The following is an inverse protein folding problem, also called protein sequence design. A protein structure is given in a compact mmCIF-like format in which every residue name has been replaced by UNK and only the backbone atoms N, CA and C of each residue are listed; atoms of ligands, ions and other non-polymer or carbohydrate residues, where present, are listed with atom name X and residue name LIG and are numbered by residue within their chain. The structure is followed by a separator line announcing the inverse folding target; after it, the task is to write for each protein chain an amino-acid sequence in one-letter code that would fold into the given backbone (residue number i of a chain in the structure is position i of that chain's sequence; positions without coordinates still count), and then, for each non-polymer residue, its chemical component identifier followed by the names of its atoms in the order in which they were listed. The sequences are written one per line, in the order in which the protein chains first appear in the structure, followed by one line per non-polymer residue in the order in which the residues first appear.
data_IF_114545710366
#
_entry.id   IF_114545710366
#
_cell.length_a   1.000
_cell.length_b   1.000
_cell.length_c   1.000
_cell.angle_alpha   90.00
_cell.angle_beta   90.00
_cell.angle_gamma   90.00
#
_symmetry.space_group_name_H-M   'P 1'
#
loop_
_entity.id
_entity.type
_entity.pdbx_description
1 polymer ?
#
# COMPACT_ATOMS: atom_id res chain seq x y z
N UNK A 1 -17.01 27.54 -13.49
CA UNK A 1 -15.91 27.44 -14.89
C UNK A 1 -14.86 26.63 -13.37
N UNK A 2 -14.22 25.36 -13.87
CA UNK A 2 -13.13 24.87 -12.96
C UNK A 2 -12.08 25.51 -12.97
N UNK A 3 -11.13 25.92 -12.03
CA UNK A 3 -10.27 26.49 -12.29
C UNK A 3 -9.03 25.33 -12.97
N UNK A 4 -7.74 26.40 -13.68
CA UNK A 4 -7.07 25.48 -14.21
C UNK A 4 -6.19 25.15 -13.39
N UNK A 5 -5.59 23.70 -13.61
CA UNK A 5 -4.05 23.17 -12.72
C UNK A 5 -3.18 22.97 -13.61
N UNK A 6 -2.03 23.48 -13.83
CA UNK A 6 -0.92 22.58 -14.57
C UNK A 6 -0.37 21.11 -13.57
N UNK A 7 -0.13 20.46 -13.90
CA UNK A 7 -0.07 18.99 -12.96
C UNK A 7 1.17 18.28 -13.72
N UNK A 8 1.89 17.30 -13.01
CA UNK A 8 3.02 16.73 -13.40
C UNK A 8 2.96 15.41 -12.24
N UNK A 9 3.15 14.04 -12.95
CA UNK A 9 3.65 13.13 -12.28
C UNK A 9 4.63 12.40 -12.82
N UNK A 10 6.12 12.03 -12.37
CA UNK A 10 6.97 11.64 -12.26
C UNK A 10 7.60 10.38 -10.95
N UNK A 11 8.60 9.69 -11.71
CA UNK A 11 9.44 8.64 -10.58
C UNK A 11 8.40 8.23 -10.13
N UNK A 12 7.20 7.26 -10.12
CA UNK A 12 6.43 6.39 -10.12
C UNK A 12 6.97 4.77 -10.99
N UNK A 13 6.48 4.12 -10.55
CA UNK A 13 6.43 2.54 -10.84
C UNK A 13 6.01 2.68 -12.45
N UNK A 14 6.28 1.44 -13.53
CA UNK A 14 6.04 1.21 -14.37
C UNK A 14 4.62 0.70 -14.40
N UNK A 15 3.93 0.49 -13.43
CA UNK A 15 2.65 0.28 -13.33
C UNK A 15 1.63 1.24 -12.94
N UNK A 16 2.19 2.48 -12.55
CA UNK A 16 1.16 3.46 -12.46
C UNK A 16 0.27 4.08 -13.38
N UNK A 17 -0.96 3.65 -13.51
CA UNK A 17 -2.01 4.34 -14.00
C UNK A 17 -2.63 5.57 -13.43
N UNK A 18 -2.89 6.55 -14.36
CA UNK A 18 -3.31 7.58 -13.67
C UNK A 18 -4.52 7.77 -13.65
N UNK A 19 -5.13 7.17 -14.45
CA UNK A 19 -7.20 7.12 -14.58
C UNK A 19 -7.24 6.18 -12.79
N UNK A 20 -6.68 4.93 -12.81
CA UNK A 20 -6.81 4.89 -11.50
C UNK A 20 -6.28 5.01 -10.16
N UNK A 21 -5.66 6.10 -10.59
CA UNK A 21 -4.89 6.90 -9.24
C UNK A 21 -6.14 7.81 -8.28
N UNK A 22 -6.54 7.33 -6.94
CA UNK A 22 -7.86 8.27 -6.56
C UNK A 22 -7.69 9.67 -6.17
N UNK A 23 -6.19 10.18 -5.87
CA UNK A 23 -6.31 11.75 -5.74
C UNK A 23 -6.27 12.68 -7.29
N UNK A 24 -5.65 11.56 -8.32
CA UNK A 24 -6.36 12.23 -9.56
C UNK A 24 -7.80 12.41 -9.93
N UNK A 25 -8.23 11.23 -9.64
CA UNK A 25 -10.00 11.23 -10.41
C UNK A 25 -10.95 12.40 -8.91
N UNK A 26 -10.18 12.25 -7.65
CA UNK A 26 -10.55 13.32 -7.04
C UNK A 26 -10.37 14.42 -7.18
N UNK A 27 -9.25 15.18 -8.00
CA UNK A 27 -9.23 16.29 -8.08
C UNK A 27 -9.86 16.80 -9.09
N UNK A 28 -9.74 15.98 -10.37
CA UNK A 28 -11.27 16.22 -11.47
C UNK A 28 -12.20 16.47 -10.73
N UNK A 29 -13.07 16.08 -9.74
CA UNK A 29 -13.77 16.40 -9.07
C UNK A 29 -14.47 18.27 -9.09
N UNK A 30 -13.34 18.72 -8.94
CA UNK A 30 -13.04 20.50 -8.59
C UNK A 30 -12.51 20.95 -9.54
N UNK A 31 -11.48 20.54 -10.48
CA UNK A 31 -10.20 20.90 -11.27
C UNK A 31 -10.66 20.70 -12.28
N UNK A 32 -9.98 21.41 -13.39
CA UNK A 32 -9.69 21.24 -14.99
C UNK A 32 -7.69 21.24 -14.88
N UNK A 33 -7.88 20.01 -14.88
CA UNK A 33 -6.55 19.32 -14.76
C UNK A 33 -5.84 19.48 -15.86
N UNK A 34 -4.86 19.99 -16.44
CA UNK A 34 -4.00 20.23 -17.60
C UNK A 34 -2.47 19.15 -16.89
N UNK A 35 -2.25 18.22 -17.58
CA UNK A 35 -0.67 17.62 -17.46
C UNK A 35 0.32 18.13 -18.55
N UNK A 36 0.98 18.69 -17.68
CA UNK A 36 2.01 20.20 -18.36
C UNK A 36 3.44 20.42 -17.99
N UNK A 37 4.10 19.81 -18.50
CA UNK A 37 5.94 20.22 -18.76
C UNK A 37 6.17 20.97 -17.85
N UNK A 38 5.28 21.78 -17.73
CA UNK A 38 5.90 23.53 -17.05
C UNK A 38 4.28 23.62 -15.75
N UNK A 39 4.73 22.54 -14.76
CA UNK A 39 3.81 22.41 -13.90
C UNK A 39 3.12 23.10 -12.72
N UNK A 40 2.39 23.59 -12.08
CA UNK A 40 2.53 24.60 -11.11
C UNK A 40 2.35 23.16 -9.78
N UNK A 41 1.79 22.37 -9.62
CA UNK A 41 2.19 21.07 -9.21
C UNK A 41 2.85 19.66 -9.67
N UNK A 42 3.59 19.45 -8.77
CA UNK A 42 4.26 18.05 -9.11
C UNK A 42 3.95 17.49 -8.03
N UNK A 43 3.33 15.76 -8.64
CA UNK A 43 3.27 14.82 -7.60
C UNK A 43 4.18 14.11 -7.85
N UNK A 44 4.66 13.01 -7.19
CA UNK A 44 5.90 12.33 -7.31
C UNK A 44 6.03 11.35 -6.67
N UNK A 45 6.40 9.78 -7.00
CA UNK A 45 6.94 8.92 -6.03
C UNK A 45 8.38 8.52 -5.79
N UNK A 46 8.38 7.47 -4.99
CA UNK A 46 10.40 6.67 -4.83
C UNK A 46 10.69 6.66 -6.03
N UNK A 47 10.42 6.45 -6.99
CA UNK A 47 10.92 5.21 -8.00
C UNK A 47 12.16 5.67 -9.01
N UNK A 48 12.59 7.70 -8.76
CA UNK A 48 13.31 8.44 -9.58
C UNK A 48 14.09 9.54 -9.01
N UNK A 49 14.13 10.30 -9.83
CA UNK A 49 14.91 11.36 -9.40
C UNK A 49 13.88 12.62 -10.22
N UNK A 50 13.41 12.51 -11.41
CA UNK A 50 12.88 13.32 -11.55
C UNK A 50 12.45 14.88 -11.54
N UNK A 51 11.66 14.55 -10.26
CA UNK A 51 11.59 15.49 -9.85
C UNK A 51 12.12 16.61 -8.97
N UNK A 52 13.27 16.38 -9.49
CA UNK A 52 14.99 17.57 -8.85
C UNK A 52 14.74 18.67 -9.95
N UNK A 53 14.62 18.28 -10.99
CA UNK A 53 14.32 19.21 -12.45
C UNK A 53 13.48 19.65 -12.06
N UNK A 54 12.37 20.31 -11.15
CA UNK A 54 10.84 21.11 -11.25
C UNK A 54 11.23 21.75 -9.97
N UNK A 55 10.89 22.98 -10.17
CA UNK A 55 10.87 24.34 -9.40
C UNK A 55 9.32 24.84 -9.39
N UNK A 56 8.81 23.75 -8.62
CA UNK A 56 6.81 24.19 -8.61
C UNK A 56 7.03 23.15 -6.89
N UNK A 57 5.72 23.16 -6.66
CA UNK A 57 5.37 22.90 -5.27
C UNK A 57 5.25 21.34 -5.58
N UNK A 58 6.03 20.57 -4.79
CA UNK A 58 6.16 19.26 -4.95
C UNK A 58 5.46 18.25 -3.79
N UNK A 59 4.58 17.62 -4.19
CA UNK A 59 3.66 16.57 -3.40
C UNK A 59 4.47 15.14 -3.90
N UNK A 60 4.82 14.78 -2.54
CA UNK A 60 5.59 12.86 -2.31
C UNK A 60 4.22 12.00 -2.26
N UNK A 61 4.02 11.32 -2.81
CA UNK A 61 3.10 10.29 -2.66
C UNK A 61 4.03 8.32 -2.90
N UNK A 62 3.55 7.66 -2.40
CA UNK A 62 4.29 6.34 -1.72
C UNK A 62 3.12 5.44 -1.41
N UNK A 63 3.46 4.06 -2.16
CA UNK A 63 2.39 2.70 -1.73
C UNK A 63 3.72 1.93 -1.26
N UNK A 64 4.81 2.19 -1.01
CA UNK A 64 6.02 1.54 -1.06
C UNK A 64 6.74 2.14 0.73
N UNK A 65 7.12 1.50 1.45
CA UNK A 65 8.00 2.04 2.83
C UNK A 65 9.09 2.82 3.01
N UNK A 66 8.56 4.23 2.05
CA UNK A 66 9.40 4.82 1.91
C UNK A 66 8.83 6.31 2.97
N UNK A 67 9.38 7.22 3.76
CA UNK A 67 9.57 8.58 4.51
C UNK A 67 9.66 9.64 3.57
N UNK A 68 8.22 10.54 3.88
CA UNK A 68 8.60 11.69 2.74
C UNK A 68 9.90 12.75 3.25
N UNK A 69 10.80 12.73 1.87
CA UNK A 69 11.88 14.07 2.57
C UNK A 69 11.26 15.11 2.34
N UNK A 70 10.81 16.07 3.64
CA UNK A 70 10.38 17.29 3.93
C UNK A 70 11.46 18.75 3.39
N UNK A 71 12.97 18.20 3.03
CA UNK A 71 13.37 18.98 2.45
C UNK A 71 13.60 19.08 1.33
N UNK A 72 12.70 17.88 0.25
CA UNK A 72 13.30 17.96 -1.09
C UNK A 72 11.12 18.18 -1.37
N UNK A 73 10.37 17.98 -0.78
CA UNK A 73 8.88 17.85 -1.31
C UNK A 73 7.94 19.44 -0.19
N UNK A 74 6.99 19.77 -0.68
CA UNK A 74 6.55 20.41 0.29
C UNK A 74 5.11 20.22 1.00
N UNK A 75 4.57 18.73 0.41
CA UNK A 75 4.05 18.04 1.04
C UNK A 75 4.32 16.19 0.74
N UNK A 76 3.94 15.60 2.16
CA UNK A 76 4.17 14.27 1.83
C UNK A 76 2.58 13.38 1.60
N UNK A 77 2.71 12.46 1.40
CA UNK A 77 0.91 11.24 1.70
C UNK A 77 2.02 10.00 1.85
N UNK A 78 1.66 9.29 2.74
CA UNK A 78 2.55 8.03 3.18
C UNK A 78 1.73 7.26 4.66
N UNK A 79 2.45 6.39 4.69
CA UNK A 79 1.97 5.64 5.94
C UNK A 79 2.46 5.70 7.36
N UNK A 80 3.50 6.50 7.28
CA UNK A 80 4.01 6.68 8.98
C UNK A 80 2.99 7.52 9.64
N UNK A 81 2.91 7.26 11.18
CA UNK A 81 2.43 8.07 11.81
C UNK A 81 3.02 9.22 12.59
N UNK A 82 2.98 10.18 11.48
CA UNK A 82 3.85 11.50 11.35
C UNK A 82 2.54 12.79 11.40
N UNK A 83 2.96 13.67 12.52
CA UNK A 83 2.42 14.88 12.53
C UNK A 83 3.17 15.84 12.20
N UNK A 84 2.92 16.57 10.80
CA UNK A 84 3.59 17.81 10.62
C UNK A 84 2.84 18.69 9.89
N UNK A 85 1.80 19.24 11.28
CA UNK A 85 0.99 20.46 10.26
C UNK A 85 0.37 20.03 9.45
N UNK A 86 0.01 21.02 8.32
CA UNK A 86 -0.62 20.71 6.81
C UNK A 86 0.20 20.44 5.87
N UNK A 87 1.71 19.73 6.08
CA UNK A 87 2.66 19.25 5.24
C UNK A 87 2.71 17.91 4.94
N UNK A 88 2.12 17.14 6.15
CA UNK A 88 1.46 15.72 5.93
C UNK A 88 0.27 14.74 5.88
N UNK A 89 -0.24 14.43 5.07
CA UNK A 89 -1.22 13.27 5.11
C UNK A 89 -0.80 11.81 5.20
N UNK A 90 -1.36 11.10 6.44
CA UNK A 90 -1.65 9.72 6.38
C UNK A 90 -2.27 9.13 5.74
N UNK A 91 -2.18 8.45 4.26
CA UNK A 91 -3.06 7.75 3.36
C UNK A 91 -2.37 6.58 3.52
N UNK A 92 -2.51 5.31 4.16
CA UNK A 92 -1.76 3.75 3.74
C UNK A 92 -2.78 3.56 1.96
N UNK A 93 -2.06 2.58 1.77
CA UNK A 93 -2.28 1.88 0.39
C UNK A 93 -4.31 1.03 0.34
N UNK A 94 -4.52 0.79 1.59
CA UNK A 94 -5.60 -0.01 1.78
C UNK A 94 -6.60 0.59 2.10
N UNK A 95 -6.80 1.83 2.53
CA UNK A 95 -7.74 2.85 2.00
C UNK A 95 -8.65 2.97 0.76
N UNK A 96 -7.01 3.18 -0.41
CA UNK A 96 -7.40 3.43 -1.56
C UNK A 96 -7.79 1.58 -1.97
N UNK A 97 -7.57 0.69 -1.90
CA UNK A 97 -8.11 -0.58 -2.13
C UNK A 97 -9.28 -0.56 -2.92
N UNK A 98 -9.97 -0.76 -4.49
CA UNK A 98 -10.83 -1.05 -4.97
C UNK A 98 -11.65 -1.91 -4.29
N UNK A 99 -11.10 -2.93 -3.92
CA UNK A 99 -11.74 -4.32 -3.16
C UNK A 99 -11.99 -3.72 -1.81
N UNK A 100 -12.59 -2.48 -1.10
CA UNK A 100 -12.48 -2.27 0.12
C UNK A 100 -13.85 -3.03 0.34
N UNK A 101 -14.88 -2.61 -0.51
CA UNK A 101 -16.73 -3.11 -0.11
C UNK A 101 -16.74 -4.16 0.24
N UNK A 102 -15.99 -5.34 -0.58
CA UNK A 102 -15.68 -6.52 -0.36
C UNK A 102 -15.65 -6.95 0.90
N UNK A 103 -14.58 -6.57 1.24
CA UNK A 103 -13.59 -6.82 2.92
C UNK A 103 -14.93 -6.21 4.06
N UNK A 104 -15.37 -5.00 3.32
CA UNK A 104 -16.51 -4.78 4.79
C UNK A 104 -17.47 -5.40 4.63
N UNK A 105 -18.41 -6.70 4.05
CA UNK A 105 -18.89 -7.37 4.32
C UNK A 105 -18.75 -8.37 4.32
N UNK A 106 -17.40 -9.18 4.38
CA UNK A 106 -16.66 -10.53 4.70
C UNK A 106 -17.56 -11.35 5.98
N UNK A 107 -18.18 -10.61 6.34
CA UNK A 107 -18.52 -11.11 7.36
C UNK A 107 -20.22 -12.06 7.31
N UNK A 108 -20.59 -11.08 6.41
CA UNK A 108 -21.93 -11.54 6.56
C UNK A 108 -22.07 -12.86 5.25
N UNK A 109 -23.26 -13.35 5.08
CA UNK A 109 -23.92 -14.25 4.15
C UNK A 109 -22.65 -15.69 4.24
N UNK A 110 -21.90 -16.57 5.20
CA UNK A 110 -21.52 -17.12 5.26
C UNK A 110 -21.58 -18.80 5.42
N UNK A 111 -22.95 -18.87 5.42
CA UNK A 111 -23.89 -20.53 5.19
C UNK A 111 -22.99 -22.03 4.30
N UNK A 112 -22.66 -21.64 3.59
CA UNK A 112 -21.89 -22.09 2.46
C UNK A 112 -20.08 -21.76 2.59
N UNK A 113 -19.71 -21.52 3.19
CA UNK A 113 -18.74 -20.85 3.74
C UNK A 113 -17.76 -22.07 3.83
N UNK A 114 -17.54 -22.95 4.30
CA UNK A 114 -16.68 -24.14 4.63
C UNK A 114 -16.43 -24.29 3.73
N UNK A 115 -17.89 -25.31 2.94
CA UNK A 115 -17.46 -26.11 1.42
C UNK A 115 -16.97 -25.49 0.78
N UNK A 116 -16.79 -23.93 0.81
CA UNK A 116 -16.24 -23.46 -0.14
C UNK A 116 -14.43 -23.48 -0.25
N UNK A 117 -13.99 -23.87 1.06
CA UNK A 117 -12.53 -23.72 1.43
C UNK A 117 -11.57 -25.27 1.11
N UNK A 118 -11.51 -25.25 -0.22
CA UNK A 118 -11.41 -26.76 -0.80
C UNK A 118 -9.88 -26.75 -0.37
N UNK A 119 -8.83 -25.58 -0.36
CA UNK A 119 -7.31 -25.47 -0.02
C UNK A 119 -7.07 -24.60 0.94
N UNK A 120 -5.48 -25.05 1.31
CA UNK A 120 -5.40 -25.08 2.66
C UNK A 120 -4.84 -23.40 2.66
N UNK A 121 -3.51 -22.70 2.06
CA UNK A 121 -2.79 -21.51 2.12
C UNK A 121 -2.35 -21.11 1.11
N UNK A 122 -2.76 -20.03 0.56
CA UNK A 122 -1.64 -19.34 -0.56
C UNK A 122 -1.11 -18.14 -0.28
N UNK A 123 0.05 -18.20 -1.16
CA UNK A 123 0.72 -17.20 -1.23
C UNK A 123 1.46 -16.56 -2.41
N UNK A 124 1.13 -15.21 -2.43
CA UNK A 124 0.90 -14.68 -3.73
C UNK A 124 2.06 -13.47 -3.66
N UNK A 125 3.05 -13.69 -4.29
CA UNK A 125 4.13 -12.86 -4.27
C UNK A 125 4.44 -12.75 -5.66
N UNK A 126 5.24 -11.45 -6.10
CA UNK A 126 6.09 -11.49 -7.19
C UNK A 126 7.59 -11.53 -7.35
N UNK A 127 7.81 -10.53 -6.10
CA UNK A 127 9.46 -10.03 -5.80
C UNK A 127 10.21 -10.40 -5.12
N UNK A 128 11.08 -11.76 -5.00
CA UNK A 128 11.67 -12.32 -3.76
C UNK A 128 12.92 -11.28 -3.40
N UNK A 129 13.17 -10.25 -4.40
CA UNK A 129 14.55 -9.46 -3.89
C UNK A 129 14.14 -7.72 -3.13
N UNK A 130 15.07 -7.66 -2.30
CA UNK A 130 14.61 -6.37 -0.80
C UNK A 130 13.75 -6.69 -0.09
N UNK A 131 13.63 -7.56 0.42
CA UNK A 131 12.47 -7.89 1.47
C UNK A 131 13.02 -8.50 2.62
N UNK A 132 12.22 -8.39 3.86
CA UNK A 132 12.39 -8.90 4.47
C UNK A 132 12.28 -10.69 4.68
N UNK A 133 12.88 -11.47 5.47
CA UNK A 133 13.13 -12.91 5.00
C UNK A 133 11.55 -13.59 5.81
N UNK A 134 10.85 -12.37 7.10
CA UNK A 134 9.92 -13.21 7.41
C UNK A 134 8.98 -13.96 6.43
N UNK A 135 8.89 -13.34 5.41
CA UNK A 135 7.27 -13.88 4.83
C UNK A 135 7.81 -15.17 4.24
N UNK A 136 9.35 -15.26 3.96
CA UNK A 136 9.69 -16.50 2.95
C UNK A 136 10.39 -17.72 3.91
N UNK A 137 10.37 -17.20 5.24
CA UNK A 137 10.67 -18.37 6.47
C UNK A 137 9.41 -18.96 6.31
N UNK A 138 8.22 -17.64 6.51
CA UNK A 138 6.91 -18.41 7.74
C UNK A 138 6.37 -18.93 6.11
N UNK A 139 6.64 -18.72 4.89
CA UNK A 139 6.50 -20.16 3.34
C UNK A 139 6.95 -21.19 4.07
N UNK A 140 8.30 -21.13 4.06
CA UNK A 140 9.06 -22.67 3.81
C UNK A 140 8.83 -23.29 5.17
N UNK A 141 8.31 -22.39 6.35
CA UNK A 141 8.04 -23.60 7.73
C UNK A 141 6.60 -24.06 7.47
N UNK A 142 5.60 -23.23 6.98
CA UNK A 142 4.48 -23.58 7.62
C UNK A 142 4.05 -24.65 6.17
N UNK A 143 4.75 -24.68 4.88
CA UNK A 143 4.81 -25.73 3.78
C UNK A 143 5.23 -27.38 4.28
N UNK A 144 6.10 -27.20 5.89
CA UNK A 144 5.93 -28.37 6.20
C UNK A 144 5.07 -29.37 6.91
N UNK A 145 3.74 -28.08 7.46
CA UNK A 145 2.88 -28.82 8.41
C UNK A 145 1.93 -29.05 7.04
N UNK A 146 1.47 -27.92 5.93
CA UNK A 146 0.76 -28.42 4.82
C UNK A 146 0.95 -27.75 3.50
N UNK A 147 0.75 -28.33 2.52
CA UNK A 147 1.03 -27.83 1.09
C UNK A 147 0.78 -26.03 1.53
N UNK A 148 1.37 -25.00 1.16
CA UNK A 148 0.78 -23.77 0.48
C UNK A 148 0.94 -23.57 -1.02
N UNK A 149 -0.04 -23.07 -1.42
CA UNK A 149 0.08 -23.21 -2.56
C UNK A 149 0.65 -21.26 -3.37
N UNK A 150 1.97 -21.84 -3.92
CA UNK A 150 2.04 -19.74 -4.70
C UNK A 150 2.01 -19.89 -5.67
N UNK A 151 1.03 -18.87 -5.71
CA UNK A 151 0.49 -18.46 -7.36
C UNK A 151 1.13 -17.18 -7.70
N UNK A 152 2.52 -16.49 -7.43
CA UNK A 152 3.13 -15.40 -7.48
C UNK A 152 4.25 -15.74 -8.37
N UNK A 153 5.14 -15.49 -9.13
CA UNK A 153 6.42 -15.38 -9.36
C UNK A 153 7.33 -16.09 -8.46
N UNK A 154 7.19 -15.85 -7.39
CA UNK A 154 8.38 -15.74 -6.35
C UNK A 154 7.89 -17.27 -5.74
N UNK A 155 8.50 -18.16 -5.62
CA UNK A 155 8.55 -19.81 -5.66
C UNK A 155 7.26 -20.21 -5.72
N UNK A 156 6.74 -20.16 -6.79
CA UNK A 156 5.92 -20.76 -7.50
C UNK A 156 5.82 -21.98 -7.67
N UNK A 157 4.82 -22.92 -7.18
CA UNK A 157 5.04 -24.23 -6.87
C UNK A 157 3.44 -24.88 -7.50
N UNK A 158 3.15 -24.41 -8.26
CA UNK A 158 1.73 -24.39 -8.97
C UNK A 158 1.42 -24.28 -10.26
N UNK A 159 2.63 -24.63 -11.21
CA UNK A 159 3.43 -24.39 -12.61
C UNK A 159 3.12 -23.02 -13.10
N UNK A 160 2.89 -22.02 -12.98
CA UNK A 160 2.82 -20.45 -13.09
C UNK A 160 2.14 -19.91 -12.38
N UNK A 161 2.64 -18.19 -12.78
CA UNK A 161 1.90 -17.07 -11.69
C UNK A 161 0.33 -17.30 -12.29
N UNK A 162 -0.66 -16.66 -10.87
CA UNK A 162 -2.06 -16.64 -11.10
C UNK A 162 -2.20 -15.28 -12.80
N UNK A 163 -3.26 -15.32 -13.56
CA UNK A 163 -3.37 -14.40 -14.03
C UNK A 163 -2.24 -13.24 -14.73
N UNK A 164 -2.67 -12.66 -15.73
CA UNK A 164 -1.54 -11.44 -16.08
C UNK A 164 -1.33 -10.31 -14.81
N UNK A 165 0.10 -9.74 -14.60
CA UNK A 165 0.20 -8.94 -13.53
C UNK A 165 -0.66 -7.40 -13.91
N UNK A 166 -0.88 -7.24 -15.65
CA UNK A 166 -0.74 -5.94 -16.47
C UNK A 166 -2.18 -5.77 -16.77
N UNK A 167 -3.04 -6.66 -16.37
CA UNK A 167 -4.19 -6.86 -16.92
C UNK A 167 -5.13 -7.34 -16.05
N UNK A 168 -5.30 -8.34 -15.96
CA UNK A 168 -6.53 -8.97 -15.00
C UNK A 168 -6.47 -9.71 -13.50
N UNK A 169 -5.42 -9.50 -13.27
CA UNK A 169 -4.26 -9.66 -11.91
C UNK A 169 -5.09 -9.26 -10.51
N UNK A 170 -5.84 -8.09 -10.32
CA UNK A 170 -6.79 -8.44 -9.39
C UNK A 170 -8.16 -9.67 -9.26
N UNK A 171 -8.65 -9.62 -10.36
CA UNK A 171 -9.66 -10.38 -10.76
C UNK A 171 -9.25 -12.00 -10.69
N UNK A 172 -7.87 -12.45 -11.11
CA UNK A 172 -7.24 -13.60 -11.22
C UNK A 172 -6.89 -13.65 -9.74
N UNK A 173 -6.48 -12.85 -8.66
CA UNK A 173 -5.37 -13.03 -7.43
C UNK A 173 -7.34 -13.25 -6.41
N UNK A 174 -8.65 -12.51 -7.16
CA UNK A 174 -9.64 -12.31 -5.96
C UNK A 174 -9.90 -14.09 -5.90
N UNK A 175 -10.21 -14.52 -6.90
CA UNK A 175 -10.66 -15.95 -7.84
C UNK A 175 -10.00 -17.03 -7.16
N UNK A 176 -8.69 -16.82 -7.31
CA UNK A 176 -7.42 -17.55 -6.60
C UNK A 176 -7.58 -17.92 -4.91
N UNK A 177 -7.69 -16.53 -4.46
CA UNK A 177 -7.81 -16.49 -3.07
C UNK A 177 -8.96 -17.03 -2.45
N UNK A 178 -10.56 -17.21 -2.80
CA UNK A 178 -11.40 -17.06 -2.36
C UNK A 178 -11.62 -18.71 -2.08
N UNK A 179 -10.61 -19.61 -2.75
CA UNK A 179 -10.85 -21.05 -2.38
C UNK A 179 -10.18 -21.36 -1.29
N UNK A 180 -9.03 -20.64 -0.74
CA UNK A 180 -8.51 -21.21 0.95
C UNK A 180 -8.67 -20.93 2.35
N UNK A 181 -8.75 -21.68 3.07
CA UNK A 181 -8.99 -21.14 4.44
C UNK A 181 -8.36 -19.88 4.57
N UNK A 182 -6.81 -19.95 4.28
CA UNK A 182 -5.36 -18.98 4.99
C UNK A 182 -5.12 -18.35 3.99
N UNK A 183 -4.64 -17.00 3.70
CA UNK A 183 -3.61 -16.12 3.07
C UNK A 183 -2.21 -15.67 3.95
N UNK A 184 -1.27 -16.00 3.29
CA UNK A 184 -0.01 -15.25 4.04
C UNK A 184 0.02 -14.04 3.32
N UNK A 185 -0.39 -13.03 4.38
CA UNK A 185 -0.46 -11.36 4.10
C UNK A 185 0.77 -10.58 4.33
N UNK A 186 2.00 -11.32 4.42
CA UNK A 186 2.52 -10.61 4.79
C UNK A 186 3.05 -9.38 4.07
N UNK A 187 3.88 -7.86 4.62
CA UNK A 187 3.99 -7.55 4.19
C UNK A 187 5.90 -7.48 3.55
N UNK A 188 6.45 -6.44 2.78
CA UNK A 188 7.59 -6.70 2.27
C UNK A 188 9.11 -6.03 3.27
N UNK A 189 8.39 -5.57 4.10
CA UNK A 189 9.41 -5.03 4.99
C UNK A 189 8.07 -4.80 6.76
N UNK A 190 8.95 -4.05 7.75
CA UNK A 190 8.34 -3.64 8.95
C UNK A 190 8.43 -2.30 9.42
N UNK A 191 7.45 -1.76 9.64
CA UNK A 191 7.62 -0.23 10.14
C UNK A 191 5.94 0.30 10.56
N UNK A 192 5.86 0.76 12.00
CA UNK A 192 4.71 1.02 12.75
C UNK A 192 4.57 1.91 10.99
N UNK A 193 2.89 1.74 11.21
CA UNK A 193 1.52 2.17 10.14
C UNK A 193 2.09 1.78 8.76
N UNK A 194 2.94 0.83 8.13
CA UNK A 194 2.96 0.25 7.10
C UNK A 194 2.19 -0.86 7.19
N UNK A 195 1.04 -0.55 6.66
CA UNK A 195 -0.18 -1.92 6.24
C UNK A 195 -0.32 -1.29 4.48
N UNK A 196 -0.63 -2.75 3.77
CA UNK A 196 -0.86 -2.10 2.02
C UNK A 196 -2.42 -3.16 1.94
N UNK A 197 -3.02 -2.84 0.59
CA UNK A 197 -3.83 -4.02 0.69
C UNK A 197 -4.02 -5.37 0.52
N UNK A 198 -2.79 -5.82 1.04
CA UNK A 198 -2.81 -7.18 1.31
C UNK A 198 -3.76 -8.09 1.99
N UNK A 199 -3.85 -7.08 3.27
CA UNK A 199 -4.98 -8.04 4.63
C UNK A 199 -5.85 -7.11 4.06
N UNK A 200 -6.69 -6.51 3.72
CA UNK A 200 -7.86 -6.55 2.86
C UNK A 200 -8.64 -7.15 1.77
N UNK A 201 -7.33 -7.38 0.58
CA UNK A 201 -7.24 -8.65 -0.20
C UNK A 201 -7.88 -9.87 0.43
N UNK A 202 -7.29 -10.20 1.39
CA UNK A 202 -7.82 -11.35 1.83
C UNK A 202 -9.09 -11.57 2.76
N UNK A 203 -9.55 -10.20 3.20
CA UNK A 203 -10.97 -9.99 3.13
C UNK A 203 -12.17 -10.26 2.68
N UNK A 204 -11.30 -9.20 1.72
CA UNK A 204 -12.23 -9.32 0.30
C UNK A 204 -12.38 -11.00 0.13
N UNK A 205 -11.54 -11.77 -0.23
CA UNK A 205 -11.34 -13.19 -0.69
C UNK A 205 -12.48 -14.37 0.67
N UNK A 206 -12.61 -13.90 1.73
CA UNK A 206 -13.13 -14.46 2.73
C UNK A 206 -12.47 -15.51 3.23
N UNK A 207 -10.65 -15.34 3.45
CA UNK A 207 -9.73 -16.20 3.64
C UNK A 207 -9.17 -15.12 5.06
N UNK A 208 -8.74 -16.22 5.68
CA UNK A 208 -8.01 -16.24 7.41
C UNK A 208 -6.83 -15.30 7.06
N UNK A 209 -6.40 -14.11 6.75
CA UNK A 209 -5.18 -13.18 7.09
C UNK A 209 -4.10 -13.54 7.88
N UNK A 210 -2.89 -14.32 7.66
CA UNK A 210 -1.65 -14.32 8.53
C UNK A 210 -0.90 -13.05 8.03
N UNK A 211 -1.05 -12.10 8.70
CA UNK A 211 -0.07 -10.55 8.89
C UNK A 211 1.01 -10.55 9.20
N UNK A 212 2.07 -10.25 9.23
CA UNK A 212 3.32 -9.58 9.28
C UNK A 212 3.51 -8.73 8.87
N UNK A 213 3.63 -7.41 9.43
CA UNK A 213 3.97 -6.08 8.75
C UNK A 213 3.88 -4.65 9.51
N UNK A 214 2.92 -4.46 9.55
CA UNK A 214 3.15 -3.28 10.68
C UNK A 214 2.67 -3.97 12.23
N UNK A 215 3.92 -3.74 13.42
CA UNK A 215 3.41 -4.17 14.82
C UNK A 215 2.24 -3.31 15.08
N UNK A 216 1.60 -2.28 14.47
CA UNK A 216 1.11 -1.78 15.22
C UNK A 216 -0.40 -2.01 14.41
N UNK A 217 -0.89 -2.76 13.79
CA UNK A 217 -1.90 -3.24 12.93
C UNK A 217 -3.23 -3.28 13.44
N UNK A 218 -3.18 -4.00 14.67
CA UNK A 218 -4.31 -3.82 15.22
C UNK A 218 -4.93 -2.89 15.70
N UNK A 219 -4.21 -1.35 15.88
CA UNK A 219 -4.97 -0.19 16.06
C UNK A 219 -6.25 -0.13 14.54
N UNK A 220 -6.00 -0.66 13.63
CA UNK A 220 -6.31 -0.34 12.56
C UNK A 220 -7.60 -1.27 11.96
N UNK A 221 -7.12 -2.62 12.01
CA UNK A 221 -8.27 -3.86 11.96
C UNK A 221 -8.76 -4.62 13.14
N UNK A 222 -9.79 -5.07 13.44
CA UNK A 222 -10.01 -5.73 14.04
C UNK A 222 -9.39 -7.13 14.24
N UNK A 223 -8.49 -7.11 15.43
CA UNK A 223 -7.22 -8.48 15.48
C UNK A 223 -8.36 -9.38 15.75
N UNK A 224 -8.99 -9.79 16.05
CA UNK A 224 -10.12 -10.96 16.17
C UNK A 224 -10.28 -11.65 14.73
N UNK A 225 -10.23 -10.69 13.68
CA UNK A 225 -10.29 -11.49 12.57
C UNK A 225 -9.03 -11.92 11.34
N UNK A 226 -7.75 -11.67 11.98
CA UNK A 226 -6.97 -12.16 11.18
C UNK A 226 -5.79 -12.94 12.70
N UNK A 227 -4.43 -13.81 12.00
CA UNK A 227 -3.33 -13.94 12.57
C UNK A 227 -2.50 -12.90 12.92
N UNK A 228 -2.55 -12.25 13.70
CA UNK A 228 -1.60 -11.00 13.67
C UNK A 228 -0.02 -12.46 14.53
N UNK A 229 0.89 -12.05 13.36
CA UNK A 229 2.43 -12.76 13.48
C UNK A 229 2.45 -11.62 14.65
N UNK A 230 2.40 -10.59 15.29
CA UNK A 230 3.23 -9.98 16.07
C UNK A 230 2.99 -10.20 17.53
N UNK A 231 1.82 -10.90 17.44
CA UNK A 231 1.42 -11.33 19.33
C UNK A 231 2.16 -12.47 19.53
N UNK A 232 2.99 -12.86 18.64
CA UNK A 232 3.93 -13.87 19.12
C UNK A 232 5.53 -14.26 18.92
N UNK A 233 6.02 -14.57 19.91
CA UNK A 233 7.33 -14.88 20.01
C UNK A 233 8.32 -15.58 18.82
N UNK A 234 7.66 -16.64 18.48
CA UNK A 234 8.48 -16.96 18.07
C UNK A 234 7.42 -18.04 16.32
N UNK A 235 7.74 -17.93 15.64
CA UNK A 235 7.27 -18.81 14.32
C UNK A 235 6.35 -19.79 14.41
N UNK A 236 7.04 -20.63 15.48
CA UNK A 236 6.55 -22.03 16.38
C UNK A 236 5.03 -22.07 16.53
N UNK A 237 4.93 -20.63 17.47
CA UNK A 237 3.95 -20.12 18.19
C UNK A 237 2.50 -19.80 17.01
N UNK A 238 3.24 -19.09 16.07
CA UNK A 238 2.44 -18.53 15.07
C UNK A 238 2.13 -19.98 14.02
N UNK A 239 2.83 -20.93 13.55
CA UNK A 239 2.10 -21.83 12.96
C UNK A 239 1.24 -23.25 13.52
N UNK A 240 1.56 -22.76 15.78
CA UNK A 240 0.44 -23.91 16.37
C UNK A 240 -1.28 -23.15 16.38
N UNK A 241 -0.73 -21.82 16.04
CA UNK A 241 -1.90 -20.93 15.62
C UNK A 241 -2.70 -21.79 14.83
N UNK A 242 -1.82 -21.57 13.43
CA UNK A 242 -2.71 -21.72 12.29
C UNK A 242 -3.11 -23.33 12.13
N UNK A 243 -2.20 -23.94 12.80
CA UNK A 243 -3.07 -25.52 13.14
C UNK A 243 -3.76 -25.92 14.00
N UNK A 244 -4.13 -24.95 14.93
CA UNK A 244 -5.12 -24.94 15.97
C UNK A 244 -6.56 -24.54 14.97
N UNK A 245 -6.39 -23.71 14.37
CA UNK A 245 -7.65 -23.01 13.30
C UNK A 245 -7.59 -23.69 12.38
N UNK A 246 -6.46 -24.77 11.49
CA UNK A 246 -7.05 -25.75 10.15
C UNK A 246 -7.79 -26.77 10.74
N UNK A 247 -7.50 -27.71 12.13
CA UNK A 247 -8.20 -28.36 12.96
C UNK A 247 -9.53 -28.21 13.71
N UNK A 248 -9.74 -26.47 13.43
CA UNK A 248 -11.30 -26.60 14.42
C UNK A 248 -12.46 -25.86 13.50
N UNK A 249 -13.01 -25.92 12.35
CA UNK A 249 -14.30 -25.20 11.99
C UNK A 249 -14.58 -24.33 12.60
N UNK A 250 -15.13 -24.71 14.22
CA UNK A 250 -15.61 -23.37 14.84
C UNK A 250 -14.72 -22.52 15.28
N UNK A 251 -13.50 -22.56 15.48
CA UNK A 251 -12.37 -21.73 15.33
C UNK A 251 -12.10 -20.76 13.96
N UNK A 252 -12.30 -21.57 12.77
CA UNK A 252 -12.18 -20.69 11.87
C UNK A 252 -13.33 -19.72 11.43
N UNK A 253 -14.31 -20.89 11.62
CA UNK A 253 -15.78 -19.92 11.08
C UNK A 253 -15.61 -18.57 12.04
N UNK A 254 -15.31 -18.66 13.24
CA UNK A 254 -15.61 -17.64 14.28
C UNK A 254 -14.70 -16.37 14.25
N UNK A 255 -13.29 -17.19 13.46
CA UNK A 255 -12.47 -15.53 12.95
C UNK A 255 -12.71 -15.22 11.73
N UNK A 256 -13.14 -16.20 10.85
CA UNK A 256 -13.45 -15.45 9.03
C UNK A 256 -15.26 -14.58 9.70
N UNK A 257 -15.91 -15.47 10.24
CA UNK A 257 -16.91 -14.18 10.50
C UNK A 257 -17.07 -12.76 11.31
N UNK A 258 -15.37 -12.76 11.98
CA UNK A 258 -15.41 -11.18 12.64
C UNK A 258 -15.61 -10.25 11.26
N UNK A 259 -15.59 -8.78 11.77
CA UNK A 259 -15.73 -7.74 11.14
C UNK A 259 -14.24 -7.60 10.63
N UNK A 260 -13.78 -6.90 9.60
CA UNK A 260 -12.58 -6.65 8.95
C UNK A 260 -12.22 -5.24 10.39
N UNK A 261 -13.04 -4.52 11.10
CA UNK A 261 -12.84 -3.52 11.75
C UNK A 261 -13.81 -3.27 12.71
N UNK A 262 -13.57 -3.03 13.67
CA UNK A 262 -14.28 -2.43 15.39
C UNK A 262 -15.61 -1.19 14.43
N UNK A 263 -16.74 -0.80 15.37
CA UNK A 263 -17.29 0.58 14.60
C UNK A 263 -16.75 1.45 14.55
N UNK A 264 -15.28 2.02 15.29
CA UNK A 264 -14.55 2.80 15.61
C UNK A 264 -13.28 3.16 14.94
N UNK A 265 -13.10 1.65 14.57
CA UNK A 265 -11.83 1.83 12.91
C UNK A 265 -12.51 1.69 12.46
N UNK A 266 -14.05 1.55 11.58
CA UNK A 266 -14.67 1.95 10.55
C UNK A 266 -14.60 3.55 10.49
N UNK A 267 -14.90 3.79 11.50
CA UNK A 267 -15.61 5.57 11.77
C UNK A 267 -13.67 6.23 11.00
N UNK A 268 -12.84 5.24 11.89
CA UNK A 268 -11.56 6.42 11.81
C UNK A 268 -11.17 5.89 10.41
N UNK A 269 -11.32 4.89 9.34
CA UNK A 269 -11.26 5.03 7.66
C UNK A 269 -11.46 5.56 6.97
N UNK A 270 -13.44 6.15 7.80
CA UNK A 270 -13.80 7.20 7.04
C UNK A 270 -12.97 8.75 7.35
N UNK A 271 -12.60 8.38 8.30
CA UNK A 271 -11.96 9.68 8.27
C UNK A 271 -10.44 10.09 7.52
N UNK A 272 -9.66 8.91 7.57
CA UNK A 272 -8.46 8.92 6.76
C UNK A 272 -8.68 9.37 5.45
N UNK A 273 -10.11 8.82 4.61
CA UNK A 273 -10.46 9.36 3.62
C UNK A 273 -10.77 10.71 3.44
N UNK A 274 -11.41 11.35 4.35
CA UNK A 274 -12.20 12.86 4.46
C UNK A 274 -10.53 13.32 4.42
N UNK A 275 -9.61 13.38 5.20
CA UNK A 275 -8.38 13.67 5.77
C UNK A 275 -7.86 13.78 4.24
N UNK A 276 -7.59 12.82 3.23
CA UNK A 276 -7.16 13.17 2.07
C UNK A 276 -7.35 14.07 1.02
N UNK A 277 -8.91 14.15 1.39
CA UNK A 277 -9.81 15.26 0.40
C UNK A 277 -9.42 16.75 0.46
N UNK A 278 -9.67 16.65 2.04
CA UNK A 278 -9.14 18.20 2.67
C UNK A 278 -7.44 18.03 2.71
N UNK A 279 -6.86 17.40 2.76
CA UNK A 279 -5.41 18.08 2.82
C UNK A 279 -5.05 18.29 1.03
N UNK A 280 -5.54 17.41 0.13
CA UNK A 280 -5.37 17.81 -1.23
C UNK A 280 -6.24 19.24 -1.35
N UNK A 281 -7.37 19.29 -0.94
CA UNK A 281 -7.93 20.82 -1.76
C UNK A 281 -7.44 21.88 -0.97
N UNK A 282 -6.95 21.84 0.27
CA UNK A 282 -5.76 22.49 1.23
C UNK A 282 -4.74 22.97 0.23
N UNK A 283 -4.20 22.19 -0.20
CA UNK A 283 -2.93 22.50 -0.92
C UNK A 283 -2.77 22.87 -1.91
N UNK A 284 -4.20 22.70 -3.02
CA UNK A 284 -4.53 23.13 -4.77
C UNK A 284 -5.57 24.41 -4.59
N UNK A 285 -6.41 24.97 -2.93
CA UNK A 285 -6.98 25.95 -3.24
C UNK A 285 -5.75 27.23 -2.87
N UNK A 286 -5.00 27.28 -2.40
CA UNK A 286 -3.83 28.19 -2.00
C UNK A 286 -3.38 28.65 -3.11
N UNK A 287 -2.83 29.93 -3.28
CA UNK A 287 -1.53 30.18 -4.22
C UNK A 287 -0.34 29.55 -4.35
N UNK A 288 0.15 30.00 -5.44
CA UNK A 288 1.44 28.99 -5.33
C UNK A 288 2.77 29.89 -4.56
N UNK A 289 2.61 30.90 -4.02
CA UNK A 289 3.28 31.35 -3.00
C UNK A 289 3.01 30.80 -1.76
N UNK A 290 1.94 30.65 -1.16
CA UNK A 290 1.32 30.85 -0.04
C UNK A 290 1.21 29.16 0.41
N UNK A 291 1.37 28.29 -0.91
CA UNK A 291 1.47 26.75 -1.09
C UNK A 291 2.63 26.59 -0.82
N UNK A 292 4.16 26.88 -1.11
CA UNK A 292 5.33 26.68 -0.95
C UNK A 292 5.32 26.88 0.61
N UNK A 293 6.05 25.18 0.81
CA UNK A 293 6.62 25.10 2.09
C UNK A 293 8.35 24.77 2.32
N UNK A 294 9.07 24.66 1.48
CA UNK A 294 10.12 24.43 1.43
C UNK A 294 10.51 25.73 0.95
N UNK A 295 11.65 26.06 2.44
CA UNK A 295 12.11 27.65 2.91
C UNK A 295 13.25 27.19 1.53
N UNK A 296 13.17 28.46 1.21
CA UNK A 296 14.48 28.95 -0.24
C UNK A 296 15.98 29.72 0.12
N UNK A 297 15.59 29.91 1.67
CA UNK A 297 16.89 30.82 2.51
C UNK A 297 17.70 30.02 3.05
N UNK A 298 17.13 28.54 3.46
CA UNK A 298 18.24 28.28 4.43
C UNK A 298 19.51 27.75 3.83
N UNK A 299 20.64 27.52 5.21
CA UNK A 299 21.82 26.82 4.56
C UNK A 299 21.69 25.68 4.47
N UNK A 300 20.31 24.98 4.29
CA UNK A 300 19.85 23.13 3.86
C UNK A 300 20.02 23.24 2.85
N UNK A 301 20.01 24.14 1.86
CA UNK A 301 19.86 24.46 0.61
C UNK A 301 20.74 23.97 -0.46
N UNK A 302 21.87 23.70 0.16
CA UNK A 302 23.49 23.51 -0.32
C UNK A 302 23.53 21.81 -0.41
N UNK A 303 22.29 21.08 0.33
CA UNK A 303 22.22 19.65 -0.18
C UNK A 303 21.01 19.51 -0.74
N UNK A 304 19.86 20.40 -0.93
CA UNK A 304 19.13 20.51 -2.50
C UNK A 304 19.40 20.31 -3.63
N UNK A 305 20.44 21.32 -3.38
CA UNK A 305 21.01 22.03 -5.03
C UNK A 305 22.44 21.02 -5.06
N UNK A 306 23.11 20.62 -4.10
CA UNK A 306 24.30 19.40 -4.39
C UNK A 306 23.36 18.09 -4.94
N UNK A 307 22.12 17.81 -4.67
CA UNK A 307 21.40 16.49 -4.79
C UNK A 307 21.31 16.64 -6.53
N UNK A 308 20.56 17.90 -6.28
CA UNK A 308 20.39 18.70 -8.15
C UNK A 308 21.49 18.60 -9.04
N UNK A 309 22.28 18.55 -8.92
CA UNK A 309 23.83 19.03 -9.64
C UNK A 309 24.55 17.73 -9.75
N UNK A 310 24.46 16.79 -8.71
CA UNK A 310 24.88 15.24 -8.54
C UNK A 310 24.14 14.28 -9.60
N UNK A 311 22.94 14.91 -10.17
CA UNK A 311 21.90 14.27 -10.52
C UNK A 311 22.31 14.61 -12.23
N UNK A 312 21.96 16.46 -12.31
CA UNK A 312 22.45 16.45 -13.88
C UNK A 312 23.69 16.08 -14.25
N UNK A 313 25.11 16.50 -13.47
CA UNK A 313 26.06 15.43 -13.57
C UNK A 313 26.12 14.01 -13.84
N UNK A 314 25.39 13.35 -13.48
CA UNK A 314 24.81 11.93 -13.75
C UNK A 314 24.96 11.75 -15.59
N UNK A 315 23.47 12.93 -15.58
CA UNK A 315 23.01 12.36 -17.17
C UNK A 315 24.35 13.17 -18.32
N UNK A 316 24.85 14.14 -18.11
CA UNK A 316 26.19 14.40 -18.46
C UNK A 316 26.92 13.61 -18.86
N UNK A 317 27.31 12.24 -17.88
CA UNK A 317 28.59 11.31 -18.53
C UNK A 317 28.07 10.28 -18.77
N UNK A 318 26.07 10.15 -18.87
CA UNK A 318 25.68 9.06 -19.92
C UNK A 318 25.77 9.55 -21.24
N UNK A 319 26.08 10.75 -21.48
CA UNK A 319 26.16 11.19 -23.04
C UNK A 319 27.03 11.29 -23.39
N UNK A 320 28.27 11.58 -22.31
CA UNK A 320 29.85 11.41 -23.52
C UNK A 320 30.66 9.76 -23.47
N UNK A 321 29.23 8.65 -23.22
CA UNK A 321 29.72 7.57 -23.11
C UNK A 321 29.01 6.61 -24.50
N UNK A 322 28.41 7.66 -25.42
CA UNK A 322 27.95 7.26 -26.43
C UNK A 322 28.99 7.35 -27.49
#
# INVERSE_FOLDING_TARGET
MKEKINLKFVDFSRMFDLNNFPIFTQLKERYDLIISNEPDFLIYGPFGKEHLSYDCIKIFYTGENVVPDFNICDYGIGFHYINFGDRYCRYPHYVGYNGYDLALVKHLDNETLLESKTNFCNFIYTNGNCVHPFRDKFFDRLSNYKKVDSGGRHRNNIGGPIGDRYNNFSDSKYNFQCNYKFSIACENSTTPGYTTEKLLQAFAAKTIPIYWGDPCVANEFNENAFINCHKYNTMDEIIEVVKRIDNNDDLFIKMITEPCFSPMQLDNQKQLRLNLENFMYNIFDQSLIQGCRTEKYVRGRISKESQRAAFLAKGILDVIKV
#
